data_IF_802517365299
#
_entry.id   IF_802517365299
#
_cell.length_a   1.000
_cell.length_b   1.000
_cell.length_c   1.000
_cell.angle_alpha   90.00
_cell.angle_beta   90.00
_cell.angle_gamma   90.00
#
_symmetry.space_group_name_H-M   'P 1'
#
loop_
_entity.id
_entity.type
_entity.pdbx_description
1 polymer ?
#
# COMPACT_ATOMS: atom_id res chain seq x y z
N UNK A 1 10.50 -6.89 10.35
CA UNK A 1 11.77 -6.17 9.31
C UNK A 1 12.61 -5.99 10.84
N UNK A 2 11.80 -4.53 11.46
CA UNK A 2 12.98 -4.07 12.61
C UNK A 2 13.08 -5.13 13.69
N UNK A 3 12.40 -5.91 13.82
CA UNK A 3 13.18 -7.10 15.18
C UNK A 3 14.23 -8.23 14.76
N UNK A 4 13.77 -8.10 13.62
CA UNK A 4 14.50 -9.31 12.80
C UNK A 4 16.29 -8.75 12.31
N UNK A 5 15.96 -7.14 12.00
CA UNK A 5 17.36 -6.55 11.86
C UNK A 5 17.80 -6.59 13.80
N UNK A 6 17.07 -6.09 14.39
CA UNK A 6 17.78 -6.06 15.56
C UNK A 6 18.62 -7.22 16.07
N UNK A 7 17.94 -8.27 15.87
CA UNK A 7 18.47 -9.85 16.51
C UNK A 7 19.35 -9.89 15.64
N UNK A 8 20.17 -9.31 14.56
CA UNK A 8 21.18 -9.38 12.77
C UNK A 8 20.33 -10.57 11.96
N UNK A 9 18.94 -11.11 11.60
CA UNK A 9 18.24 -11.32 10.85
C UNK A 9 18.60 -10.59 9.70
N UNK A 10 18.14 -11.52 8.75
CA UNK A 10 17.76 -10.35 7.58
C UNK A 10 16.40 -10.89 7.29
N UNK A 11 15.76 -9.77 6.95
CA UNK A 11 14.14 -9.36 6.63
C UNK A 11 14.28 -10.20 5.48
N UNK A 12 13.22 -11.09 5.06
CA UNK A 12 12.92 -11.34 3.69
C UNK A 12 12.29 -10.59 2.55
N UNK A 13 12.86 -10.59 1.21
CA UNK A 13 12.57 -9.90 -0.05
C UNK A 13 10.53 -10.08 0.32
N UNK A 14 9.96 -11.22 0.74
CA UNK A 14 8.08 -10.89 0.78
C UNK A 14 8.00 -9.80 1.87
N UNK A 15 8.70 -8.91 2.54
CA UNK A 15 8.17 -7.99 3.70
C UNK A 15 8.49 -6.90 2.80
N UNK A 16 6.99 -6.47 2.90
CA UNK A 16 6.62 -5.25 2.37
C UNK A 16 7.04 -3.87 3.22
N UNK A 17 7.35 -4.26 4.47
CA UNK A 17 8.00 -3.22 5.38
C UNK A 17 9.40 -2.90 5.79
N UNK A 18 10.03 -2.06 6.11
CA UNK A 18 11.68 -1.43 6.27
C UNK A 18 11.29 -1.44 7.64
N UNK A 19 12.92 -1.72 8.13
CA UNK A 19 13.44 -1.65 9.64
C UNK A 19 13.24 -0.15 10.20
N UNK A 20 12.70 -0.23 11.29
CA UNK A 20 12.42 1.24 11.94
C UNK A 20 13.86 1.63 12.93
N UNK A 21 15.03 0.41 12.85
CA UNK A 21 16.31 0.89 13.85
C UNK A 21 16.75 2.35 13.57
N UNK A 22 16.60 2.76 12.34
CA UNK A 22 17.47 4.31 12.05
C UNK A 22 16.61 5.27 12.76
N UNK A 23 15.53 5.41 12.46
CA UNK A 23 14.69 6.16 13.48
C UNK A 23 14.19 6.24 14.76
N UNK A 24 14.72 5.21 15.36
CA UNK A 24 14.93 5.01 17.07
C UNK A 24 16.28 5.36 17.33
N UNK A 25 17.22 5.27 16.31
CA UNK A 25 18.85 6.38 16.58
C UNK A 25 18.74 7.28 16.27
N UNK A 26 17.47 8.87 15.94
CA UNK A 26 17.29 9.16 15.50
C UNK A 26 17.69 9.88 13.78
N UNK A 27 17.93 8.76 13.12
CA UNK A 27 18.03 8.91 11.84
C UNK A 27 16.87 8.48 10.85
N UNK A 28 16.20 9.83 10.23
CA UNK A 28 15.55 9.80 9.03
C UNK A 28 16.10 9.07 7.59
N UNK A 29 15.84 7.88 6.99
CA UNK A 29 16.20 7.35 6.05
C UNK A 29 16.06 8.68 4.83
N UNK A 30 16.66 8.71 3.67
CA UNK A 30 16.52 10.25 2.85
C UNK A 30 15.78 9.44 1.52
N UNK A 31 15.16 7.77 1.25
CA UNK A 31 14.18 7.51 0.94
C UNK A 31 12.83 6.99 1.50
N UNK A 32 12.92 7.48 2.47
CA UNK A 32 11.36 7.64 3.34
C UNK A 32 10.14 7.59 2.95
N UNK A 33 9.31 6.67 3.41
CA UNK A 33 7.86 6.81 2.43
C UNK A 33 7.56 8.02 2.65
N UNK A 34 6.61 8.69 1.61
CA UNK A 34 6.15 9.98 1.88
C UNK A 34 4.77 10.19 2.27
N UNK A 35 3.90 8.62 2.01
CA UNK A 35 2.65 8.51 2.41
C UNK A 35 2.74 6.88 3.46
N UNK A 36 1.72 6.90 4.19
CA UNK A 36 1.09 5.51 4.45
C UNK A 36 0.11 4.85 3.21
N UNK A 37 -0.10 3.56 3.35
CA UNK A 37 -1.11 2.67 2.95
C UNK A 37 -1.66 1.55 3.66
N UNK A 38 -3.13 2.11 3.58
CA UNK A 38 -4.28 1.04 4.80
C UNK A 38 -5.16 0.18 4.11
N UNK A 39 -5.15 -0.64 4.45
CA UNK A 39 -6.64 -1.78 3.71
C UNK A 39 -7.53 -2.04 4.27
N UNK A 40 -8.55 -2.00 3.72
CA UNK A 40 -9.82 -3.15 4.54
C UNK A 40 -11.25 -4.02 3.51
N UNK A 41 -11.12 -4.76 3.58
CA UNK A 41 -12.03 -5.88 2.91
C UNK A 41 -13.75 -5.50 3.97
N UNK A 42 -14.93 -5.66 3.62
CA UNK A 42 -15.94 -5.61 4.25
C UNK A 42 -16.78 -6.76 3.56
N UNK A 43 -16.38 -7.04 2.58
CA UNK A 43 -17.14 -8.30 2.34
C UNK A 43 -17.00 -9.35 3.12
N UNK A 44 -18.15 -10.63 3.15
CA UNK A 44 -17.80 -11.77 3.60
C UNK A 44 -18.32 -12.48 2.33
N UNK A 45 -17.70 -13.69 2.04
CA UNK A 45 -17.84 -14.89 1.40
C UNK A 45 -18.69 -16.03 1.33
N UNK A 46 -19.68 -16.00 2.92
CA UNK A 46 -20.28 -16.90 2.73
C UNK A 46 -21.76 -16.65 3.17
N UNK A 47 -21.62 -15.67 4.09
CA UNK A 47 -22.92 -14.63 4.39
C UNK A 47 -22.75 -12.81 4.21
N UNK A 48 -23.35 -12.55 2.88
CA UNK A 48 -23.17 -11.41 2.42
C UNK A 48 -23.55 -10.87 3.54
N UNK A 49 -22.84 -9.62 3.56
CA UNK A 49 -23.08 -8.22 4.32
C UNK A 49 -23.97 -7.35 3.98
N UNK A 50 -24.31 -6.44 5.17
CA UNK A 50 -25.34 -5.55 4.66
C UNK A 50 -24.67 -4.69 3.78
N UNK A 51 -24.12 -4.14 3.99
CA UNK A 51 -22.72 -3.55 2.55
C UNK A 51 -22.89 -3.92 1.14
N UNK A 52 -22.79 -5.24 1.20
CA UNK A 52 -22.55 -6.04 -0.02
C UNK A 52 -24.13 -6.05 -0.60
N UNK A 53 -25.15 -6.03 0.21
CA UNK A 53 -26.49 -6.20 -0.48
C UNK A 53 -27.27 -4.99 -1.11
N UNK A 54 -26.86 -3.68 -0.37
CA UNK A 54 -27.19 -2.55 -0.61
C UNK A 54 -26.36 -1.64 -1.64
N UNK A 55 -25.23 -2.39 -1.86
CA UNK A 55 -23.98 -2.14 -2.99
C UNK A 55 -24.52 -2.97 -4.16
N UNK A 56 -24.79 -4.17 -4.09
CA UNK A 56 -25.17 -5.11 -5.40
C UNK A 56 -23.68 -5.54 -5.52
N UNK A 57 -22.66 -5.62 -4.38
CA UNK A 57 -21.27 -5.78 -4.66
C UNK A 57 -21.20 -7.62 -4.13
N UNK A 58 -20.30 -8.08 -5.24
CA UNK A 58 -19.74 -9.48 -4.63
C UNK A 58 -18.73 -9.36 -3.58
N UNK A 59 -18.04 -10.66 -2.83
CA UNK A 59 -17.21 -10.19 -1.73
C UNK A 59 -16.07 -10.09 -1.95
N UNK A 60 -15.33 -9.98 -2.95
CA UNK A 60 -14.14 -9.92 -3.73
C UNK A 60 -14.01 -8.70 -4.07
N UNK A 61 -14.97 -7.87 -4.32
CA UNK A 61 -15.46 -6.35 -4.88
C UNK A 61 -15.42 -5.46 -3.46
N UNK A 62 -15.82 -6.14 -2.12
CA UNK A 62 -15.99 -5.21 -0.96
C UNK A 62 -14.83 -4.67 -0.21
N UNK A 63 -13.93 -4.04 -0.67
CA UNK A 63 -12.78 -3.42 -0.29
C UNK A 63 -12.34 -2.31 -0.65
N UNK A 64 -11.13 -1.54 0.02
CA UNK A 64 -11.29 -0.26 -0.02
C UNK A 64 -9.48 -0.18 0.24
N UNK A 65 -8.68 0.66 -0.69
CA UNK A 65 -7.32 1.53 -0.12
C UNK A 65 -7.22 3.05 0.13
N UNK A 66 -6.90 3.07 1.36
CA UNK A 66 -6.43 3.92 1.95
C UNK A 66 -5.38 4.86 1.62
N UNK A 67 -4.67 6.12 0.67
CA UNK A 67 -3.20 6.20 0.77
C UNK A 67 -3.13 7.57 1.46
N UNK A 68 -2.69 7.70 2.63
CA UNK A 68 -2.41 9.15 3.52
C UNK A 68 -1.71 9.84 3.32
N UNK A 69 -1.18 10.75 2.32
CA UNK A 69 0.14 12.07 2.78
C UNK A 69 0.03 12.59 3.63
N UNK A 70 1.32 13.61 3.96
CA UNK A 70 1.05 14.81 4.88
C UNK A 70 -0.51 15.61 4.63
N UNK A 71 -0.75 16.11 3.86
CA UNK A 71 -1.73 17.01 3.35
C UNK A 71 -3.32 16.40 2.87
N UNK A 72 -3.19 15.50 2.30
CA UNK A 72 -4.61 14.81 2.30
C UNK A 72 -4.61 13.27 2.03
N UNK A 73 -5.77 12.52 2.45
CA UNK A 73 -5.88 10.74 2.08
C UNK A 73 -7.14 11.01 0.93
N UNK A 74 -6.90 9.94 0.23
CA UNK A 74 -7.48 9.33 -0.29
C UNK A 74 -7.77 8.39 -0.14
N UNK A 75 -9.55 7.75 -0.15
CA UNK A 75 -9.86 6.42 -0.04
C UNK A 75 -10.62 5.92 -1.42
N UNK A 76 -9.90 4.60 -1.57
CA UNK A 76 -10.22 4.56 -2.80
C UNK A 76 -10.77 2.69 -2.94
N UNK A 77 -12.44 3.19 -3.21
CA UNK A 77 -13.08 1.96 -3.20
C UNK A 77 -12.87 1.02 -4.59
N UNK A 78 -13.18 -0.73 -4.12
CA UNK A 78 -12.98 -1.16 -5.51
C UNK A 78 -14.81 -1.13 -6.09
N UNK A 79 -15.06 -1.88 -6.79
CA UNK A 79 -16.94 -2.23 -6.82
C UNK A 79 -17.01 -1.08 -7.73
N UNK A 80 -16.24 -0.06 -8.65
CA UNK A 80 -16.69 1.40 -9.45
C UNK A 80 -17.44 1.83 -8.12
N UNK A 81 -17.17 2.17 -7.10
CA UNK A 81 -18.10 3.29 -5.84
C UNK A 81 -17.12 4.18 -6.30
N UNK A 82 -17.93 5.43 -5.92
CA UNK A 82 -16.79 6.62 -5.73
C UNK A 82 -15.95 6.67 -4.89
N UNK A 83 -14.55 7.23 -5.14
CA UNK A 83 -13.57 7.47 -4.27
C UNK A 83 -14.28 8.60 -3.18
N UNK A 84 -13.21 8.88 -2.09
CA UNK A 84 -13.15 10.05 -0.70
C UNK A 84 -11.80 10.87 -0.93
N UNK A 85 -11.79 11.87 -0.83
CA UNK A 85 -10.88 12.57 -0.74
C UNK A 85 -11.22 13.85 0.44
N UNK A 86 -9.80 14.03 1.37
CA UNK A 86 -9.93 14.85 2.59
C UNK A 86 -9.22 15.64 2.54
N UNK A 87 -8.85 16.79 2.98
CA UNK A 87 -7.99 18.04 3.14
C UNK A 87 -7.50 17.49 4.82
N UNK A 88 -6.35 17.64 4.84
CA UNK A 88 -5.87 17.03 6.03
C UNK A 88 -5.24 18.68 6.80
N UNK A 89 -4.59 19.54 6.07
CA UNK A 89 -4.47 20.64 6.53
C UNK A 89 -4.56 21.52 7.72
N UNK A 90 -6.09 21.27 7.87
CA UNK A 90 -7.17 22.00 8.57
C UNK A 90 -7.43 21.48 9.37
N UNK A 91 -7.77 19.73 9.43
CA UNK A 91 -8.70 19.29 10.97
C UNK A 91 -8.45 17.54 10.65
N UNK A 92 -9.64 17.22 11.13
CA UNK A 92 -9.95 15.82 10.86
C UNK A 92 -10.70 15.75 9.60
N UNK A 93 -10.48 14.47 9.26
CA UNK A 93 -10.89 14.01 8.00
C UNK A 93 -12.36 14.39 7.87
N UNK A 94 -13.25 15.23 7.89
CA UNK A 94 -14.51 15.69 8.57
C UNK A 94 -15.52 15.99 6.80
N UNK A 95 -14.75 16.61 5.96
CA UNK A 95 -15.52 16.91 4.51
C UNK A 95 -14.87 15.84 3.19
N UNK A 96 -15.71 15.62 2.91
CA UNK A 96 -15.02 14.57 1.66
C UNK A 96 -15.45 16.03 0.61
N UNK A 97 -14.28 16.31 -0.32
CA UNK A 97 -13.79 17.39 -1.16
C UNK A 97 -14.16 16.54 -2.79
N UNK A 98 -14.21 15.36 -2.99
CA UNK A 98 -14.21 14.86 -4.51
C UNK A 98 -15.10 15.26 -5.15
N UNK A 99 -16.06 16.86 -5.46
CA UNK A 99 -17.20 17.34 -5.88
C UNK A 99 -16.71 18.17 -6.34
N UNK A 100 -15.40 19.22 -5.17
CA UNK A 100 -14.75 20.43 -5.12
C UNK A 100 -14.15 20.52 -6.73
N UNK A 101 -14.16 20.88 -7.76
CA UNK A 101 -13.70 21.12 -9.27
C UNK A 101 -11.95 21.57 -9.17
N UNK A 102 -11.21 21.76 -8.04
CA UNK A 102 -9.89 21.34 -7.78
C UNK A 102 -9.51 20.09 -7.43
N UNK A 103 -10.22 19.32 -6.78
CA UNK A 103 -9.99 17.87 -6.64
C UNK A 103 -9.72 17.08 -7.75
N UNK A 104 -9.93 17.25 -8.81
CA UNK A 104 -9.68 16.10 -10.29
C UNK A 104 -8.04 15.99 -10.51
N UNK A 105 -7.64 16.98 -10.25
CA UNK A 105 -6.30 16.56 -10.56
C UNK A 105 -5.49 16.37 -9.63
N UNK A 106 -5.55 16.80 -8.22
CA UNK A 106 -5.65 15.68 -6.84
C UNK A 106 -5.63 14.16 -6.76
N UNK A 107 -7.21 13.92 -6.78
CA UNK A 107 -7.62 12.48 -7.57
C UNK A 107 -6.64 11.65 -8.51
N UNK A 108 -6.65 12.37 -9.51
CA UNK A 108 -5.80 11.77 -10.19
C UNK A 108 -4.01 11.22 -9.63
N UNK A 109 -3.57 12.45 -9.25
CA UNK A 109 -1.81 12.02 -8.75
C UNK A 109 -2.12 10.76 -7.54
N UNK A 110 -2.73 10.83 -6.61
CA UNK A 110 -2.94 10.12 -5.51
C UNK A 110 -3.60 8.83 -5.85
N UNK A 111 -4.31 8.70 -7.00
CA UNK A 111 -4.19 6.99 -7.38
C UNK A 111 -3.08 6.78 -7.91
N UNK A 112 -3.17 7.93 -9.30
CA UNK A 112 -1.31 7.34 -9.60
C UNK A 112 -0.33 6.61 -8.58
N UNK A 113 -0.08 7.49 -7.38
CA UNK A 113 0.42 6.92 -6.13
C UNK A 113 0.20 5.84 -5.72
N UNK A 114 -1.10 5.67 -5.78
CA UNK A 114 -1.84 4.22 -4.82
C UNK A 114 -1.43 2.87 -6.03
N UNK A 115 -1.49 3.38 -7.08
CA UNK A 115 -1.35 2.61 -8.50
C UNK A 115 0.29 2.22 -7.93
N UNK A 116 0.93 2.45 -8.19
CA UNK A 116 2.43 2.61 -8.14
C UNK A 116 3.22 1.71 -6.63
N UNK A 117 2.50 2.49 -5.71
CA UNK A 117 2.29 1.36 -4.34
C UNK A 117 2.35 0.27 -4.64
N UNK A 118 0.89 -0.19 -5.29
CA UNK A 118 0.39 -1.46 -5.27
C UNK A 118 1.11 -2.64 -6.26
N UNK A 119 2.00 -1.75 -7.30
CA UNK A 119 2.05 -2.47 -8.77
C UNK A 119 3.82 -2.94 -7.89
N UNK A 120 4.54 -1.62 -6.85
CA UNK A 120 5.80 -2.23 -5.97
C UNK A 120 5.50 -3.38 -5.16
N UNK A 121 4.50 -3.60 -4.76
CA UNK A 121 4.36 -4.36 -3.66
C UNK A 121 3.53 -5.48 -3.89
N UNK A 122 3.50 -5.49 -5.03
CA UNK A 122 2.74 -7.10 -5.85
C UNK A 122 3.63 -8.27 -5.44
N UNK A 123 2.93 -9.26 -5.20
CA UNK A 123 4.25 -10.37 -4.78
C UNK A 123 4.83 -10.87 -5.72
N UNK A 124 4.72 -10.25 -7.06
CA UNK A 124 6.41 -10.72 -7.79
C UNK A 124 7.50 -10.77 -6.98
N UNK A 125 8.39 -11.80 -6.73
CA UNK A 125 9.15 -12.09 -6.20
C UNK A 125 10.66 -12.24 -7.39
N UNK A 126 10.08 -11.88 -8.59
CA UNK A 126 11.19 -12.37 -9.76
C UNK A 126 12.08 -10.72 -9.90
N UNK A 127 11.94 -10.07 -9.36
CA UNK A 127 12.19 -8.49 -9.29
C UNK A 127 13.42 -8.83 -8.69
N UNK A 128 13.95 -9.68 -7.73
CA UNK A 128 15.03 -9.94 -7.10
C UNK A 128 15.79 -11.39 -6.85
N UNK A 129 15.59 -12.07 -7.83
CA UNK A 129 15.86 -12.94 -8.53
C UNK A 129 16.50 -13.15 -9.53
N UNK A 130 17.93 -13.95 -9.84
CA UNK A 130 18.44 -13.75 -11.24
C UNK A 130 19.41 -15.17 -11.12
N UNK A 131 18.55 -15.53 -12.21
CA UNK A 131 19.01 -17.31 -12.71
C UNK A 131 20.19 -17.56 -13.37
N UNK A 132 21.10 -17.47 -13.03
CA UNK A 132 22.49 -17.65 -13.41
C UNK A 132 23.33 -18.52 -14.08
N UNK A 133 24.23 -19.31 -14.86
CA UNK A 133 24.70 -20.35 -15.15
C UNK A 133 25.66 -20.63 -13.29
N UNK A 134 25.19 -21.41 -13.30
CA UNK A 134 26.14 -22.50 -12.16
C UNK A 134 27.27 -23.25 -13.28
N UNK A 135 28.73 -22.60 -13.34
CA UNK A 135 29.96 -23.36 -13.75
C UNK A 135 30.42 -24.83 -12.33
N UNK A 136 29.82 -25.83 -12.51
CA UNK A 136 30.38 -26.97 -11.90
C UNK A 136 31.57 -26.32 -11.59
N UNK A 137 32.10 -26.52 -9.84
CA UNK A 137 33.81 -26.82 -9.90
C UNK A 137 34.40 -27.88 -10.48
N UNK A 138 34.96 -27.27 -11.44
CA UNK A 138 35.92 -28.32 -12.15
C UNK A 138 36.74 -28.94 -11.72
N UNK A 139 36.17 -30.68 -11.84
CA UNK A 139 36.45 -31.49 -10.92
C UNK A 139 38.16 -31.76 -11.23
N UNK A 140 38.83 -31.45 -10.34
CA UNK A 140 40.32 -31.88 -10.89
C UNK A 140 40.86 -33.21 -9.66
N UNK A 141 40.54 -34.33 -9.77
CA UNK A 141 41.74 -34.56 -9.42
C UNK A 141 41.68 -35.96 -10.06
#
# INVERSE_FOLDING_TARGET
>A
PTILDWIGGKAPSTMNGVSLLPLLSGKTPADWRGHTVSELDFGNPVEPTQWQKDLGLPAERCNLAILRTRSHTLVHFNGALPPLLFDRRNGPEAQDMTADPSAAALLLDLTRRMLDHRMTHAEGLFARTVATRHKAPDGSA
#
